data_IF_971340453011
#
_entry.id   IF_971340453011
#
_cell.length_a   1.000
_cell.length_b   1.000
_cell.length_c   1.000
_cell.angle_alpha   90.00
_cell.angle_beta   90.00
_cell.angle_gamma   90.00
#
_symmetry.space_group_name_H-M   'P 1'
#
loop_
_entity.id
_entity.type
_entity.pdbx_description
1 polymer ?
#
# COMPACT_ATOMS: atom_id res chain seq x y z
N UNK A 1 33.47 -0.65 -3.80
CA UNK A 1 32.54 0.65 -3.13
C UNK A 1 31.15 0.30 -3.25
N UNK A 2 29.90 0.71 -2.18
CA UNK A 2 29.26 0.50 -1.32
C UNK A 2 27.96 0.58 -3.14
N UNK A 3 27.26 -0.50 -3.57
CA UNK A 3 26.01 0.19 -4.15
C UNK A 3 25.08 1.20 -3.43
N UNK A 4 24.86 2.46 -4.54
CA UNK A 4 23.59 2.78 -4.16
C UNK A 4 22.20 2.46 -3.88
N UNK A 5 21.63 3.01 -2.87
CA UNK A 5 20.42 3.01 -3.10
C UNK A 5 19.37 4.14 -3.13
N UNK A 6 18.54 4.52 -4.38
CA UNK A 6 17.90 5.64 -3.95
C UNK A 6 16.33 5.57 -3.78
N UNK A 7 16.22 5.69 -2.77
CA UNK A 7 14.92 5.04 -1.96
C UNK A 7 13.63 6.41 -2.67
N UNK A 8 12.49 5.88 -3.21
CA UNK A 8 11.81 7.34 -3.52
C UNK A 8 10.33 6.75 -2.81
N UNK A 9 9.57 8.06 -1.44
CA UNK A 9 8.50 7.41 -0.97
C UNK A 9 8.84 8.10 0.56
N UNK A 10 7.74 7.64 1.38
CA UNK A 10 8.18 8.57 3.11
C UNK A 10 6.59 7.73 3.53
N UNK A 11 6.01 6.37 3.53
CA UNK A 11 5.44 5.67 3.69
C UNK A 11 5.92 4.51 4.83
N UNK A 12 5.27 3.96 5.73
CA UNK A 12 5.57 2.86 6.74
C UNK A 12 6.67 2.09 6.04
N UNK A 13 6.40 1.83 4.98
CA UNK A 13 7.00 0.34 4.54
C UNK A 13 8.31 0.58 4.04
N UNK A 14 8.44 2.17 3.54
CA UNK A 14 10.16 2.94 3.55
C UNK A 14 10.99 2.39 4.57
N UNK A 15 10.39 3.07 6.20
CA UNK A 15 11.13 2.61 7.06
C UNK A 15 11.70 1.31 6.77
N UNK A 16 11.43 0.27 6.87
CA UNK A 16 11.58 -0.96 6.43
C UNK A 16 12.95 -1.56 5.76
N UNK A 17 12.28 -1.11 4.45
CA UNK A 17 13.20 -0.63 2.96
C UNK A 17 14.84 -0.12 3.30
N UNK A 18 14.49 1.07 4.43
CA UNK A 18 15.74 1.86 4.55
C UNK A 18 16.97 1.19 5.76
N UNK A 19 15.81 0.44 6.48
CA UNK A 19 16.81 0.00 7.57
C UNK A 19 17.54 -1.78 7.02
N UNK A 20 16.89 -2.35 6.20
CA UNK A 20 16.83 -3.90 5.87
C UNK A 20 17.96 -3.30 5.09
N UNK A 21 17.87 -2.22 4.01
CA UNK A 21 18.93 -2.33 3.04
C UNK A 21 20.46 -1.83 3.64
N UNK A 22 20.58 -0.44 4.62
CA UNK A 22 21.67 -0.36 5.12
C UNK A 22 22.23 -1.06 6.11
N UNK A 23 21.72 -2.33 6.53
CA UNK A 23 21.99 -3.10 7.65
C UNK A 23 22.56 -4.34 6.49
N UNK A 24 22.22 -3.98 5.38
CA UNK A 24 22.59 -5.10 4.16
C UNK A 24 23.94 -4.45 3.76
N UNK A 25 24.39 -3.51 3.92
CA UNK A 25 25.69 -3.07 3.54
C UNK A 25 25.50 -1.93 2.15
N UNK A 26 23.65 -1.51 1.97
CA UNK A 26 24.01 -0.74 0.90
C UNK A 26 24.16 0.86 1.42
N UNK A 27 24.52 2.11 0.34
CA UNK A 27 24.34 3.20 0.87
C UNK A 27 22.88 3.88 0.70
N UNK A 28 22.20 4.32 1.38
CA UNK A 28 21.34 4.69 1.06
C UNK A 28 21.07 5.96 0.89
N UNK A 29 20.16 6.47 0.12
CA UNK A 29 19.97 8.15 -0.57
C UNK A 29 18.33 7.98 -0.14
N UNK A 30 18.06 8.82 0.56
CA UNK A 30 16.27 8.84 0.56
C UNK A 30 15.83 10.15 -0.62
N UNK A 31 14.83 10.17 -1.58
CA UNK A 31 14.68 11.12 -1.98
C UNK A 31 12.96 11.84 -1.51
N UNK A 32 12.78 13.24 -1.16
CA UNK A 32 12.26 13.87 -1.06
C UNK A 32 11.61 14.83 -1.66
N UNK A 33 10.16 14.89 -1.75
CA UNK A 33 9.56 16.37 -1.64
C UNK A 33 9.01 17.05 -0.32
N UNK A 34 9.01 18.69 -0.63
CA UNK A 34 9.11 19.35 0.10
C UNK A 34 9.85 19.17 1.91
N UNK A 35 9.47 19.79 2.85
CA UNK A 35 9.50 19.90 3.79
C UNK A 35 9.85 18.46 4.77
N UNK A 36 11.27 17.94 5.74
CA UNK A 36 11.07 17.12 6.08
C UNK A 36 10.65 15.48 6.29
N UNK A 37 11.07 14.51 5.94
CA UNK A 37 10.53 12.89 5.54
C UNK A 37 11.42 12.13 6.72
N UNK A 38 9.66 11.85 7.70
CA UNK A 38 10.38 10.85 8.67
C UNK A 38 11.75 9.71 8.44
N UNK A 39 11.31 9.23 7.14
CA UNK A 39 12.38 8.17 6.85
C UNK A 39 13.95 8.36 6.60
N UNK A 40 13.81 9.61 6.56
CA UNK A 40 15.31 10.63 6.53
C UNK A 40 16.39 10.21 7.89
N UNK A 41 15.33 10.38 9.01
CA UNK A 41 16.24 10.14 10.71
C UNK A 41 16.43 8.83 10.81
N UNK A 42 16.05 8.11 9.94
CA UNK A 42 17.15 6.59 10.18
C UNK A 42 18.15 6.79 10.34
N UNK A 43 19.15 6.15 10.64
CA UNK A 43 20.61 6.04 11.10
C UNK A 43 21.31 5.29 10.09
N UNK A 44 20.26 4.88 9.22
CA UNK A 44 20.81 4.24 8.11
C UNK A 44 20.58 4.84 7.00
N UNK A 45 20.45 5.63 6.74
CA UNK A 45 20.31 7.04 5.45
C UNK A 45 21.43 7.54 5.69
N UNK A 46 22.07 7.49 4.46
CA UNK A 46 23.68 7.99 4.36
C UNK A 46 23.45 9.32 3.53
N UNK A 47 22.48 9.94 2.33
CA UNK A 47 22.71 10.68 1.99
C UNK A 47 20.96 11.41 1.75
N UNK A 48 20.72 12.40 1.43
CA UNK A 48 19.21 13.05 1.29
C UNK A 48 19.23 13.87 -0.07
N UNK A 49 18.31 13.37 -1.08
CA UNK A 49 18.03 14.25 -2.28
C UNK A 49 17.09 15.17 -2.18
N UNK A 50 16.92 16.23 -2.16
CA UNK A 50 15.73 17.19 -2.41
C UNK A 50 15.54 17.41 -3.80
N UNK A 51 14.31 17.15 -4.11
CA UNK A 51 13.87 17.52 -5.53
C UNK A 51 12.81 18.22 -5.12
N UNK A 52 12.31 18.93 -6.29
CA UNK A 52 10.61 19.61 -6.54
C UNK A 52 9.80 18.66 -7.34
N UNK A 53 8.92 17.78 -6.75
CA UNK A 53 8.24 16.88 -7.03
C UNK A 53 6.99 17.52 -7.66
N UNK A 54 6.20 18.66 -7.25
CA UNK A 54 5.37 19.38 -8.15
C UNK A 54 5.05 19.87 -9.75
N UNK A 55 6.66 19.76 -9.94
CA UNK A 55 6.53 19.77 -11.42
C UNK A 55 7.44 18.39 -12.41
N UNK A 56 6.12 17.74 -12.93
CA UNK A 56 6.88 16.11 -13.49
C UNK A 56 8.22 16.19 -14.49
N UNK A 57 7.71 17.18 -15.34
CA UNK A 57 9.10 17.40 -15.83
C UNK A 57 10.41 17.38 -15.31
N UNK A 58 10.15 18.49 -14.37
CA UNK A 58 11.67 18.59 -13.63
C UNK A 58 11.83 17.71 -13.20
N UNK A 59 11.11 17.34 -12.07
CA UNK A 59 11.53 15.98 -11.19
C UNK A 59 12.23 14.86 -12.08
N UNK A 60 11.63 14.58 -13.16
CA UNK A 60 12.62 13.82 -14.40
C UNK A 60 13.62 14.25 -14.98
N UNK A 61 13.94 15.57 -14.72
CA UNK A 61 15.69 15.97 -15.29
C UNK A 61 16.32 15.97 -14.00
N UNK A 62 15.73 16.30 -12.78
CA UNK A 62 16.51 16.60 -11.70
C UNK A 62 17.19 15.02 -11.30
N UNK A 63 15.93 13.89 -11.45
CA UNK A 63 16.19 12.90 -10.84
C UNK A 63 17.23 12.39 -11.98
N UNK A 64 17.60 12.19 -13.50
CA UNK A 64 18.10 12.04 -14.50
C UNK A 64 19.71 12.58 -14.26
N UNK A 65 19.67 14.16 -13.58
CA UNK A 65 20.94 14.57 -13.31
C UNK A 65 21.40 13.86 -12.01
N UNK A 66 20.98 13.54 -11.01
CA UNK A 66 21.11 12.63 -9.95
C UNK A 66 21.82 11.22 -10.32
N UNK A 67 20.98 11.02 -10.87
CA UNK A 67 21.36 9.16 -11.51
C UNK A 67 23.28 9.17 -11.93
N UNK A 68 23.24 10.30 -12.84
CA UNK A 68 24.34 9.86 -13.69
C UNK A 68 25.57 10.94 -12.40
N UNK A 69 25.14 11.66 -11.39
CA UNK A 69 26.34 11.76 -10.44
C UNK A 69 26.75 10.74 -9.67
N UNK A 70 25.59 9.75 -9.59
CA UNK A 70 25.80 8.56 -8.49
C UNK A 70 26.11 7.24 -9.60
N UNK A 71 26.50 7.47 -10.85
CA UNK A 71 27.08 6.56 -11.78
C UNK A 71 26.30 4.91 -11.80
N UNK A 72 25.73 4.99 -13.17
CA UNK A 72 24.59 3.76 -13.83
C UNK A 72 25.14 2.01 -13.06
N UNK A 73 26.83 1.80 -12.98
CA UNK A 73 26.76 0.56 -12.44
C UNK A 73 26.89 0.44 -10.92
N UNK A 74 26.18 1.51 -10.79
CA UNK A 74 26.41 0.70 -8.95
C UNK A 74 24.95 1.55 -8.21
N UNK A 75 24.03 1.81 -8.89
CA UNK A 75 22.88 2.73 -8.71
C UNK A 75 21.34 1.92 -9.03
N UNK A 76 20.30 1.58 -7.55
CA UNK A 76 19.11 1.21 -7.71
C UNK A 76 18.05 1.95 -7.29
N UNK A 77 17.08 2.27 -7.85
CA UNK A 77 15.93 2.94 -7.99
C UNK A 77 14.86 2.48 -6.87
N UNK A 78 14.53 2.51 -5.53
CA UNK A 78 13.27 1.91 -5.06
C UNK A 78 12.54 2.79 -5.20
N UNK A 79 10.77 2.72 -6.21
CA UNK A 79 9.83 3.26 -5.77
C UNK A 79 9.00 2.39 -4.46
N UNK A 80 8.72 3.40 -3.75
CA UNK A 80 8.14 2.74 -2.38
C UNK A 80 6.73 3.16 -2.55
N UNK A 81 5.50 2.66 -2.72
CA UNK A 81 4.28 3.18 -3.18
C UNK A 81 3.92 3.41 -4.27
N UNK A 82 2.56 3.13 -4.42
CA UNK A 82 2.08 3.04 -5.87
C UNK A 82 2.04 4.10 -6.61
N UNK A 83 2.17 5.28 -6.05
CA UNK A 83 2.17 6.66 -7.19
C UNK A 83 3.81 6.79 -7.49
N UNK A 84 4.56 6.58 -6.26
CA UNK A 84 6.15 6.47 -6.93
C UNK A 84 6.37 5.24 -7.84
N UNK A 85 5.53 4.26 -7.73
CA UNK A 85 6.01 3.35 -8.42
C UNK A 85 5.57 3.44 -9.88
N UNK A 86 3.73 3.97 -10.37
CA UNK A 86 3.66 4.40 -11.26
C UNK A 86 3.99 5.10 -12.03
N UNK A 87 4.87 6.79 -11.26
CA UNK A 87 5.69 7.21 -12.03
C UNK A 87 6.99 6.98 -12.54
N UNK A 88 7.32 6.08 -12.07
CA UNK A 88 8.80 5.89 -12.54
C UNK A 88 8.65 4.60 -13.50
N UNK A 89 7.09 3.86 -13.60
CA UNK A 89 6.52 2.89 -14.57
C UNK A 89 6.67 3.83 -15.62
N UNK A 90 6.02 4.62 -15.89
CA UNK A 90 5.62 5.59 -16.81
C UNK A 90 6.72 6.13 -17.62
N UNK A 91 8.02 6.20 -17.10
CA UNK A 91 8.99 6.65 -18.02
C UNK A 91 10.23 5.95 -17.75
N UNK A 92 10.12 4.29 -17.61
CA UNK A 92 11.08 3.65 -17.70
C UNK A 92 12.07 3.49 -18.40
N UNK A 93 11.98 3.87 -19.89
CA UNK A 93 12.74 4.17 -20.79
C UNK A 93 13.38 4.92 -20.89
N UNK A 94 13.24 5.88 -20.48
CA UNK A 94 13.97 7.67 -20.24
C UNK A 94 15.31 7.27 -19.21
N UNK A 95 15.30 6.05 -18.51
CA UNK A 95 15.93 5.84 -17.30
C UNK A 95 16.78 4.48 -17.49
N UNK A 96 16.98 4.24 -18.72
CA UNK A 96 17.49 2.73 -19.57
C UNK A 96 18.94 2.97 -19.72
N UNK A 97 19.60 1.95 -18.74
CA UNK A 97 21.49 1.93 -18.77
C UNK A 97 21.53 3.31 -17.74
N UNK A 98 20.70 3.95 -16.87
CA UNK A 98 20.91 4.87 -16.26
C UNK A 98 21.19 4.17 -14.71
N UNK A 99 20.02 3.62 -14.40
CA UNK A 99 19.46 2.61 -13.14
C UNK A 99 19.06 1.41 -13.20
N UNK A 100 19.50 0.70 -11.83
CA UNK A 100 18.18 -0.27 -11.89
C UNK A 100 16.82 -0.01 -10.98
N UNK A 101 15.88 -0.15 -12.10
CA UNK A 101 14.48 -0.36 -11.38
C UNK A 101 13.82 -1.11 -10.22
N UNK A 102 13.66 -1.03 -8.96
CA UNK A 102 12.97 -2.23 -8.15
C UNK A 102 11.42 -1.95 -8.67
N UNK A 103 11.36 -2.30 -9.52
CA UNK A 103 9.99 -2.75 -10.22
C UNK A 103 9.71 -3.99 -10.88
N UNK A 104 8.56 -4.22 -11.14
CA UNK A 104 8.31 -5.51 -12.47
C UNK A 104 8.39 -4.54 -13.57
N UNK A 105 8.27 -5.34 -15.01
CA UNK A 105 7.58 -5.03 -16.30
C UNK A 105 7.06 -3.54 -16.08
N UNK A 106 6.82 -2.30 -16.61
CA UNK A 106 6.20 -1.06 -16.75
C UNK A 106 4.66 -1.84 -17.52
N UNK A 107 4.50 -2.60 -18.47
CA UNK A 107 3.54 -3.09 -18.57
C UNK A 107 2.64 -4.33 -17.44
N UNK A 108 3.41 -4.71 -16.96
CA UNK A 108 2.73 -5.49 -15.96
C UNK A 108 2.64 -4.78 -14.60
N UNK A 109 3.20 -3.70 -14.48
CA UNK A 109 2.74 -2.60 -12.88
C UNK A 109 1.50 -1.81 -13.79
N UNK A 110 1.56 -1.69 -15.21
CA UNK A 110 -0.03 -0.74 -15.43
C UNK A 110 -1.23 -1.81 -15.32
N UNK A 111 -0.93 -2.73 -15.77
CA UNK A 111 -2.07 -4.25 -15.66
C UNK A 111 -2.36 -4.16 -14.40
N UNK A 112 -1.73 -4.47 -13.77
CA UNK A 112 -1.86 -5.03 -12.17
C UNK A 112 -2.46 -3.48 -10.91
N UNK A 113 -2.17 -2.37 -11.63
CA UNK A 113 -2.83 -1.44 -11.15
C UNK A 113 -4.12 -1.07 -11.21
N UNK A 114 -4.38 -1.30 -12.82
CA UNK A 114 -5.54 -1.36 -13.26
C UNK A 114 -6.67 -2.63 -12.53
N UNK A 115 -7.60 -2.16 -12.10
CA UNK A 115 -8.33 -3.37 -11.42
C UNK A 115 -9.19 -4.22 -12.36
N UNK A 116 -9.59 -3.72 -13.36
CA UNK A 116 -10.40 -4.03 -14.48
C UNK A 116 -9.93 -4.90 -15.30
N UNK A 117 -8.72 -4.79 -15.85
CA UNK A 117 -7.75 -5.54 -15.94
C UNK A 117 -7.40 -6.78 -15.03
N UNK A 118 -7.33 -6.74 -13.76
CA UNK A 118 -6.75 -7.16 -12.95
C UNK A 118 -7.45 -8.81 -12.69
N UNK A 119 -8.82 -8.20 -12.49
CA UNK A 119 -9.94 -8.70 -12.26
C UNK A 119 -10.81 -9.83 -13.28
N UNK A 120 -10.09 -9.43 -14.87
CA UNK A 120 -10.79 -9.70 -15.95
C UNK A 120 -9.11 -10.97 -16.38
N UNK A 121 -7.93 -10.57 -15.40
CA UNK A 121 -7.40 -12.01 -15.89
C UNK A 121 -7.35 -12.69 -14.30
N UNK A 122 -8.04 -12.29 -13.14
CA UNK A 122 -8.39 -13.39 -12.37
C UNK A 122 -9.63 -14.24 -12.39
N UNK A 123 -10.66 -13.74 -13.48
CA UNK A 123 -11.23 -14.42 -14.76
C UNK A 123 -11.00 -15.74 -14.92
N UNK A 124 -9.93 -15.05 -16.11
CA UNK A 124 -9.04 -16.12 -16.88
C UNK A 124 -8.33 -17.23 -16.49
N UNK A 125 -8.13 -17.14 -15.23
CA UNK A 125 -7.12 -17.77 -14.52
C UNK A 125 -7.70 -18.76 -13.34
N UNK A 126 -9.74 -18.81 -13.56
CA UNK A 126 -10.16 -19.40 -12.49
C UNK A 126 -9.90 -18.96 -11.12
N UNK A 127 -9.54 -17.89 -10.85
CA UNK A 127 -9.26 -17.34 -9.58
C UNK A 127 -10.73 -16.45 -9.23
N UNK A 128 -11.48 -17.05 -8.32
CA UNK A 128 -12.46 -16.34 -7.65
C UNK A 128 -12.57 -14.73 -7.39
N UNK A 129 -13.19 -14.22 -8.14
CA UNK A 129 -13.67 -12.33 -7.44
C UNK A 129 -15.11 -12.11 -6.50
N UNK A 130 -14.74 -11.71 -6.43
CA UNK A 130 -16.22 -11.38 -5.94
C UNK A 130 -17.41 -11.21 -6.99
N UNK A 131 -18.09 -11.09 -6.97
CA UNK A 131 -19.39 -11.00 -8.02
C UNK A 131 -19.32 -9.71 -8.06
N UNK A 132 -19.68 -8.62 -9.49
CA UNK A 132 -18.79 -7.81 -9.76
C UNK A 132 -19.76 -7.38 -11.33
N UNK A 133 -20.46 -5.63 -10.91
CA UNK A 133 -20.99 -5.02 -12.19
C UNK A 133 -19.95 -4.15 -12.64
N UNK A 134 -19.00 -4.23 -13.32
CA UNK A 134 -17.78 -2.88 -13.43
C UNK A 134 -18.31 -1.80 -14.24
N UNK A 135 -19.25 -1.36 -14.93
CA UNK A 135 -19.80 -0.03 -15.25
C UNK A 135 -21.53 0.46 -14.40
N UNK A 136 -21.50 1.62 -14.31
CA UNK A 136 -22.98 2.25 -13.66
C UNK A 136 -23.75 2.07 -14.42
N UNK A 137 -24.60 1.54 -14.45
CA UNK A 137 -25.95 1.04 -15.20
C UNK A 137 -27.25 1.06 -14.42
N UNK A 138 -28.32 2.03 -14.30
CA UNK A 138 -28.72 2.01 -13.04
C UNK A 138 -30.05 0.68 -13.43
N UNK A 139 -30.50 0.27 -14.45
CA UNK A 139 -31.41 -0.84 -14.40
C UNK A 139 -30.63 -2.40 -13.90
N UNK A 140 -29.33 -2.20 -14.64
CA UNK A 140 -28.46 -3.53 -14.47
C UNK A 140 -27.90 -3.58 -12.73
N UNK A 141 -27.66 -2.20 -12.67
CA UNK A 141 -27.19 -2.52 -11.15
C UNK A 141 -28.39 -3.08 -9.97
N UNK A 142 -29.89 -2.41 -10.44
CA UNK A 142 -30.93 -2.48 -10.11
C UNK A 142 -31.30 -4.20 -9.61
N UNK A 143 -31.07 -5.15 -10.64
CA UNK A 143 -31.30 -6.32 -11.14
C UNK A 143 -30.10 -6.86 -10.71
N UNK A 144 -28.68 -6.70 -10.19
CA UNK A 144 -27.81 -6.93 -9.91
C UNK A 144 -27.89 -6.89 -8.35
N UNK A 145 -27.99 -5.97 -7.43
CA UNK A 145 -28.07 -5.51 -6.01
C UNK A 145 -29.25 -6.71 -5.69
N UNK A 146 -30.43 -7.29 -5.97
CA UNK A 146 -31.12 -8.12 -5.93
C UNK A 146 -30.55 -9.85 -6.00
N UNK A 147 -30.05 -9.47 -7.34
CA UNK A 147 -29.03 -10.82 -7.54
C UNK A 147 -28.22 -11.26 -6.22
N UNK A 148 -27.33 -10.26 -6.06
CA UNK A 148 -26.23 -9.97 -5.66
C UNK A 148 -26.38 -10.42 -3.78
N UNK A 149 -27.53 -9.63 -3.69
CA UNK A 149 -28.13 -9.56 -2.09
C UNK A 149 -27.18 -8.61 -1.30
N UNK A 150 -27.67 -8.43 0.10
CA UNK A 150 -26.95 -7.60 1.00
C UNK A 150 -25.89 -7.96 1.99
N UNK A 151 -24.58 -7.19 2.36
CA UNK A 151 -24.45 -5.89 1.52
C UNK A 151 -24.15 -6.36 0.53
N UNK A 152 -24.04 -4.91 -0.27
CA UNK A 152 -23.14 -4.51 -1.14
C UNK A 152 -22.38 -3.18 -0.96
N UNK A 153 -21.44 -3.65 -1.91
CA UNK A 153 -20.08 -2.48 -1.86
C UNK A 153 -20.27 -1.66 -3.47
N UNK A 154 -19.90 -0.52 -3.22
CA UNK A 154 -19.76 0.54 -4.26
C UNK A 154 -18.14 0.97 -3.94
N UNK A 155 -17.46 1.11 -5.26
CA UNK A 155 -16.40 1.31 -5.18
C UNK A 155 -16.05 2.03 -6.92
N UNK A 156 -14.63 2.54 -7.00
CA UNK A 156 -14.16 3.26 -8.36
C UNK A 156 -13.23 1.75 -8.46
N UNK A 157 -13.02 1.77 -10.21
CA UNK A 157 -11.89 1.18 -10.98
C UNK A 157 -10.60 1.80 -10.30
N UNK A 158 -10.20 3.09 -10.31
CA UNK A 158 -9.69 3.93 -9.30
C UNK A 158 -9.55 3.89 -8.60
N UNK A 159 -8.40 4.51 -7.47
CA UNK A 159 -8.03 4.09 -6.08
C UNK A 159 -7.98 5.98 -6.03
N UNK A 160 -7.87 6.62 -6.56
CA UNK A 160 -7.45 7.97 -6.67
C UNK A 160 -8.62 9.04 -6.17
N UNK A 161 -10.16 8.50 -6.01
CA UNK A 161 -11.12 9.40 -6.12
C UNK A 161 -11.52 8.71 -5.15
N UNK A 162 -12.26 9.37 -4.18
CA UNK A 162 -13.54 8.50 -2.89
C UNK A 162 -14.51 8.40 -3.71
N UNK A 163 -15.74 7.51 -3.04
CA UNK A 163 -16.90 7.54 -3.48
C UNK A 163 -17.46 8.13 -2.51
N UNK A 164 -18.41 9.22 -2.80
CA UNK A 164 -18.68 9.86 -1.02
C UNK A 164 -17.77 10.29 0.11
N UNK A 165 -16.60 10.08 -0.40
CA UNK A 165 -15.45 10.96 0.66
C UNK A 165 -15.25 9.65 1.19
N UNK A 166 -15.54 8.64 0.91
CA UNK A 166 -15.08 6.88 1.52
C UNK A 166 -14.45 6.12 0.43
N UNK A 167 -13.38 5.10 0.62
CA UNK A 167 -12.87 4.73 -0.09
C UNK A 167 -13.90 3.59 -1.02
N UNK A 168 -15.41 3.34 -0.26
CA UNK A 168 -16.29 2.44 -1.10
C UNK A 168 -17.57 2.78 -0.13
N UNK A 169 -18.38 2.75 -0.89
CA UNK A 169 -19.95 3.38 -0.10
C UNK A 169 -20.59 1.44 0.26
N UNK A 170 -20.64 1.04 1.25
CA UNK A 170 -21.38 -0.05 1.74
C UNK A 170 -22.63 0.49 2.13
N UNK A 171 -23.40 -0.44 0.96
CA UNK A 171 -25.08 -0.52 1.28
C UNK A 171 -25.50 -1.60 1.95
N UNK A 172 -25.47 -1.41 3.67
CA UNK A 172 -26.21 -2.77 4.73
C UNK A 172 -27.51 -3.06 3.97
N UNK A 173 -28.29 -2.08 3.82
CA UNK A 173 -29.93 -2.18 3.59
C UNK A 173 -30.40 -1.58 3.14
N UNK A 174 -31.63 -1.96 2.62
CA UNK A 174 -32.70 -1.35 1.44
C UNK A 174 -32.35 0.33 1.44
N UNK A 175 -32.55 0.72 2.18
CA UNK A 175 -32.57 2.37 2.48
C UNK A 175 -31.18 2.77 2.32
N UNK A 176 -29.92 2.37 2.20
CA UNK A 176 -29.05 2.45 2.04
C UNK A 176 -28.40 2.42 0.23
N UNK A 177 -29.02 1.40 -0.11
CA UNK A 177 -29.50 1.32 -1.63
C UNK A 177 -29.81 2.10 -2.45
N UNK A 178 -31.29 2.40 -1.70
CA UNK A 178 -32.14 3.45 -1.99
C UNK A 178 -31.48 5.13 -2.40
N UNK A 179 -30.51 5.66 -1.41
CA UNK A 179 -30.20 6.84 -0.72
C UNK A 179 -29.27 7.07 -2.01
N UNK A 180 -27.81 5.67 -2.47
CA UNK A 180 -27.09 6.10 -3.26
C UNK A 180 -27.17 6.13 -4.45
N UNK A 181 -29.09 5.22 -4.85
CA UNK A 181 -29.37 5.46 -6.74
C UNK A 181 -30.16 6.94 -6.44
N UNK A 182 -30.47 7.62 -5.55
CA UNK A 182 -31.55 8.87 -5.28
C UNK A 182 -30.05 9.90 -5.75
N UNK A 183 -28.87 9.30 -4.67
CA UNK A 183 -27.83 10.82 -4.87
C UNK A 183 -26.37 10.58 -5.54
N UNK A 184 -26.30 9.23 -6.38
CA UNK A 184 -25.27 8.98 -7.27
C UNK A 184 -25.39 9.96 -8.53
N UNK A 185 -26.09 10.65 -9.08
CA UNK A 185 -25.95 11.61 -9.67
C UNK A 185 -25.12 13.40 -9.66
N UNK A 186 -24.95 12.92 -8.26
CA UNK A 186 -23.82 13.81 -7.60
C UNK A 186 -23.16 13.64 -7.47
N UNK A 187 -22.21 12.35 -7.66
CA UNK A 187 -21.04 11.84 -7.54
C UNK A 187 -20.07 12.32 -9.06
N UNK A 188 -18.89 12.80 -8.64
CA UNK A 188 -18.68 13.47 -9.36
C UNK A 188 -17.90 12.52 -11.03
N UNK A 189 -18.10 11.16 -10.79
CA UNK A 189 -17.40 10.45 -11.94
C UNK A 189 -18.32 9.02 -11.97
N UNK A 190 -19.39 9.16 -12.06
CA UNK A 190 -20.44 7.80 -11.67
C UNK A 190 -20.38 6.75 -12.85
N UNK A 191 -20.00 7.14 -13.89
CA UNK A 191 -19.46 5.58 -14.55
C UNK A 191 -18.08 5.40 -14.99
N UNK A 192 -17.54 5.79 -13.42
CA UNK A 192 -16.31 4.64 -13.28
C UNK A 192 -16.61 3.99 -11.72
N UNK A 193 -17.73 4.03 -11.67
CA UNK A 193 -18.44 3.26 -10.37
C UNK A 193 -18.20 1.59 -10.60
N UNK A 194 -18.53 0.65 -10.03
CA UNK A 194 -18.98 -0.70 -10.35
C UNK A 194 -19.43 -1.03 -8.72
N UNK A 195 -20.64 -1.74 -9.02
CA UNK A 195 -20.90 -2.80 -7.89
C UNK A 195 -20.97 -3.71 -7.45
N UNK A 196 -20.37 -4.71 -6.18
CA UNK A 196 -19.96 -6.00 -5.98
C UNK A 196 -20.59 -6.20 -4.65
N UNK A 197 -20.69 -7.42 -4.93
CA UNK A 197 -21.64 -8.48 -3.58
C UNK A 197 -20.34 -8.38 -2.57
N UNK A 198 -20.72 -7.81 -1.44
CA UNK A 198 -19.81 -7.69 -0.16
C UNK A 198 -20.00 -9.06 0.12
N UNK A 199 -18.37 -9.46 0.56
CA UNK A 199 -18.14 -10.87 0.71
C UNK A 199 -17.48 -10.42 2.43
N UNK A 200 -18.45 -11.30 3.34
CA UNK A 200 -17.19 -11.69 4.27
C UNK A 200 -15.60 -12.55 4.68
N UNK A 201 -14.80 -11.92 5.49
CA UNK A 201 -14.04 -12.60 5.86
C UNK A 201 -12.38 -11.72 6.21
N UNK A 202 -11.35 -12.47 6.46
CA UNK A 202 -10.41 -11.40 6.59
C UNK A 202 -9.34 -11.64 5.18
N UNK A 203 -9.05 -10.38 5.55
CA UNK A 203 -8.18 -10.01 4.44
C UNK A 203 -6.72 -10.54 4.52
N UNK A 204 -6.51 -11.73 3.81
CA UNK A 204 -4.58 -12.59 3.78
C UNK A 204 -3.99 -11.46 2.69
N UNK A 205 -3.13 -10.99 3.31
CA UNK A 205 -1.80 -10.66 2.17
C UNK A 205 -1.23 -11.67 2.15
N UNK A 206 -0.60 -11.82 0.50
CA UNK A 206 0.29 -13.07 0.02
C UNK A 206 1.65 -12.36 -0.46
N UNK A 207 2.25 -12.21 0.35
CA UNK A 207 3.79 -11.80 -0.07
C UNK A 207 4.57 -12.47 -1.25
N UNK A 208 4.90 -11.85 -2.14
CA UNK A 208 6.17 -12.95 -2.70
C UNK A 208 7.23 -12.28 -3.38
N UNK A 209 7.97 -13.31 -3.84
CA UNK A 209 9.18 -12.65 -4.55
C UNK A 209 9.21 -13.84 -5.59
N UNK A 210 9.59 -13.28 -7.04
CA UNK A 210 9.21 -14.04 -8.54
C UNK A 210 10.11 -13.46 -9.63
N UNK A 211 10.28 -14.70 -10.63
CA UNK A 211 11.36 -14.59 -11.48
C UNK A 211 10.45 -15.34 -12.42
N UNK A 212 10.83 -14.77 -13.81
CA UNK A 212 10.18 -15.27 -14.90
C UNK A 212 8.67 -16.24 -14.55
N UNK A 213 7.97 -15.88 -14.03
CA UNK A 213 6.60 -16.85 -14.12
C UNK A 213 6.75 -17.61 -12.67
N UNK A 214 7.65 -17.51 -12.36
CA UNK A 214 7.72 -18.73 -11.09
C UNK A 214 7.75 -17.97 -9.56
N UNK A 215 7.23 -18.29 -8.64
CA UNK A 215 7.07 -17.65 -7.42
C UNK A 215 8.51 -18.81 -6.95
N UNK A 216 9.25 -17.83 -6.11
CA UNK A 216 10.92 -17.88 -5.55
C UNK A 216 10.39 -17.73 -3.93
N UNK A 217 9.95 -16.80 -3.46
CA UNK A 217 9.24 -16.49 -2.14
C UNK A 217 8.10 -16.10 -1.98
N UNK A 218 7.38 -16.96 -1.02
CA UNK A 218 6.37 -16.59 0.00
C UNK A 218 6.05 -16.60 0.38
N UNK A 219 5.24 -15.53 1.52
CA UNK A 219 4.67 -15.16 2.96
C UNK A 219 3.08 -15.11 2.97
N UNK A 220 2.21 -15.86 4.02
CA UNK A 220 1.10 -15.23 4.75
C UNK A 220 1.03 -14.52 5.19
N UNK A 221 0.43 -13.42 5.08
CA UNK A 221 -0.32 -12.77 6.71
C UNK A 221 -1.84 -12.27 6.13
N UNK A 222 -2.91 -12.73 7.64
CA UNK A 222 -4.17 -12.17 8.07
C UNK A 222 -4.21 -10.99 8.73
N UNK A 223 -4.86 -10.28 7.73
CA UNK A 223 -4.98 -8.82 8.51
C UNK A 223 -6.05 -9.22 9.45
N UNK A 224 -5.91 -8.77 10.81
CA UNK A 224 -7.05 -8.74 12.22
C UNK A 224 -7.55 -7.34 12.33
N UNK A 225 -6.84 -6.62 11.79
CA UNK A 225 -7.68 -5.34 12.06
C UNK A 225 -7.28 -4.10 10.84
N UNK A 226 -8.37 -3.43 10.84
CA UNK A 226 -7.41 -2.01 9.88
C UNK A 226 -7.73 -0.89 10.67
N UNK A 227 -7.32 0.63 10.97
CA UNK A 227 -7.52 1.60 10.68
C UNK A 227 -9.12 2.33 10.78
N UNK A 228 -9.85 1.45 10.07
CA UNK A 228 -11.39 1.60 10.00
C UNK A 228 -12.28 0.49 11.17
N UNK A 229 -13.32 0.57 11.36
CA UNK A 229 -14.15 0.00 11.56
C UNK A 229 -14.71 -1.10 10.69
N UNK A 230 -14.83 -0.54 9.05
CA UNK A 230 -15.75 -0.99 8.39
C UNK A 230 -14.48 -1.97 7.25
N UNK A 231 -13.09 -2.47 7.97
CA UNK A 231 -12.27 -3.18 7.56
C UNK A 231 -11.89 -2.93 6.32
N UNK A 232 -11.77 -1.60 5.36
CA UNK A 232 -11.61 -1.18 4.43
C UNK A 232 -10.41 -0.43 4.20
N UNK A 233 -10.00 -0.11 5.50
CA UNK A 233 -8.96 0.43 5.77
C UNK A 233 -7.30 -0.44 6.03
N UNK A 234 -6.44 0.83 6.10
CA UNK A 234 -5.13 -0.22 6.01
C UNK A 234 -4.42 -0.83 6.97
N UNK A 235 -4.02 -2.25 7.05
CA UNK A 235 -3.77 -2.88 8.08
C UNK A 235 -3.08 -2.23 9.13
N UNK A 236 -3.76 -2.56 10.35
CA UNK A 236 -2.96 -2.22 11.56
C UNK A 236 -2.65 -2.83 12.60
N UNK A 237 -3.33 -4.31 12.52
CA UNK A 237 -2.62 -5.58 12.86
C UNK A 237 -2.79 -6.41 11.97
N UNK A 238 -1.78 -7.28 12.42
CA UNK A 238 -1.59 -8.73 11.04
C UNK A 238 -0.87 -9.89 12.21
N UNK A 239 -1.38 -10.81 11.45
CA UNK A 239 -0.63 -12.07 11.66
C UNK A 239 0.16 -12.82 10.76
N UNK A 240 1.39 -13.42 11.12
CA UNK A 240 1.94 -14.80 9.78
C UNK A 240 1.04 -16.04 10.50
N UNK A 241 0.69 -16.68 8.94
CA UNK A 241 0.07 -17.90 9.21
C UNK A 241 0.63 -19.21 8.50
N UNK A 242 0.43 -20.07 8.21
CA UNK A 242 0.40 -21.15 7.47
C UNK A 242 0.76 -21.01 6.19
N UNK A 243 1.31 -20.88 5.43
CA UNK A 243 0.59 -20.85 3.69
C UNK A 243 -0.47 -21.70 3.34
N UNK A 244 -1.41 -20.80 2.75
CA UNK A 244 -2.69 -21.78 2.47
C UNK A 244 -2.13 -22.25 0.93
N UNK A 245 -2.13 -23.72 0.65
CA UNK A 245 -1.99 -24.51 -0.77
C UNK A 245 -2.83 -23.72 -1.37
N UNK A 246 -4.48 -22.99 -1.45
CA UNK A 246 -5.10 -22.61 -2.69
C UNK A 246 -4.52 -21.05 -3.03
N UNK A 247 -4.55 -20.42 -1.61
CA UNK A 247 -3.89 -18.85 -1.90
C UNK A 247 -2.90 -18.60 -2.62
N UNK A 248 -1.81 -19.56 -2.43
CA UNK A 248 -0.43 -19.66 -2.58
C UNK A 248 -0.55 -20.59 -4.56
N UNK A 249 -1.41 -21.20 -4.86
CA UNK A 249 -1.79 -21.47 -6.21
C UNK A 249 -2.42 -20.65 -6.65
N UNK A 250 -3.53 -19.99 -6.60
CA UNK A 250 -3.47 -18.63 -7.15
C UNK A 250 -2.78 -17.73 -7.50
N UNK A 251 -2.03 -17.48 -6.16
CA UNK A 251 -0.52 -16.34 -6.85
C UNK A 251 0.47 -16.80 -7.73
N UNK A 252 0.58 -18.04 -8.03
CA UNK A 252 1.44 -18.79 -8.87
C UNK A 252 0.71 -18.60 -9.65
N UNK A 253 -0.90 -18.77 -10.21
CA UNK A 253 -1.28 -18.55 -11.46
C UNK A 253 -1.33 -17.53 -12.58
N UNK A 254 -1.58 -16.05 -11.05
CA UNK A 254 -0.83 -14.71 -11.58
C UNK A 254 0.08 -14.55 -11.68
N UNK A 255 1.21 -14.78 -11.00
CA UNK A 255 2.43 -14.79 -11.38
C UNK A 255 3.19 -15.35 -13.02
N UNK A 256 2.72 -16.84 -12.75
CA UNK A 256 3.06 -17.02 -14.55
C UNK A 256 2.59 -16.57 -15.55
N UNK A 257 1.09 -16.25 -15.11
CA UNK A 257 0.32 -15.52 -16.54
C UNK A 257 0.90 -14.03 -16.85
N UNK A 258 1.91 -13.42 -15.96
CA UNK A 258 2.10 -12.30 -16.24
C UNK A 258 3.54 -12.18 -16.50
N UNK A 259 4.19 -13.65 -16.55
CA UNK A 259 5.90 -13.12 -16.62
C UNK A 259 6.50 -12.83 -15.52
N UNK A 260 5.54 -12.65 -14.31
CA UNK A 260 6.37 -12.21 -13.49
C UNK A 260 7.86 -11.93 -13.02
N UNK A 261 8.50 -10.99 -12.85
CA UNK A 261 9.67 -10.95 -11.91
C UNK A 261 9.88 -9.28 -11.27
N UNK A 262 10.22 -9.74 -9.63
CA UNK A 262 9.59 -8.69 -8.74
C UNK A 262 9.69 -9.30 -7.43
N UNK A 263 8.98 -8.57 -6.43
CA UNK A 263 8.41 -9.01 -5.55
C UNK A 263 6.59 -8.19 -5.62
N UNK A 264 5.82 -8.98 -4.88
CA UNK A 264 4.38 -8.09 -5.04
C UNK A 264 3.91 -8.84 -3.77
N UNK A 265 2.40 -8.46 -3.67
CA UNK A 265 1.39 -8.94 -2.77
C UNK A 265 -0.03 -9.08 -3.79
N UNK A 266 -0.21 -10.55 -3.64
CA UNK A 266 -1.67 -10.79 -4.00
C UNK A 266 -2.20 -10.89 -2.58
N UNK A 267 -4.13 -10.18 -2.77
CA UNK A 267 -4.51 -9.73 -1.95
C UNK A 267 -5.56 -10.65 -1.71
N UNK A 268 -6.41 -11.26 -0.59
CA UNK A 268 -7.54 -12.11 -0.58
C UNK A 268 -8.84 -11.40 0.21
N UNK A 269 -10.07 -11.69 0.24
CA UNK A 269 -10.60 -12.37 1.31
C UNK A 269 -11.13 -13.24 1.07
N UNK A 270 -10.96 -14.06 2.78
CA UNK A 270 -11.16 -15.51 3.35
C UNK A 270 -12.35 -15.59 4.38
N UNK A 271 -13.25 -16.50 4.00
CA UNK A 271 -14.02 -16.67 4.92
C UNK A 271 -14.04 -18.18 5.41
N UNK A 272 -13.14 -18.43 6.66
CA UNK A 272 -12.78 -19.65 7.27
C UNK A 272 -14.21 -20.32 7.35
N UNK A 273 -14.83 -19.76 7.65
CA UNK A 273 -16.67 -20.72 7.85
C UNK A 273 -16.87 -21.53 6.71
N UNK A 274 -16.73 -20.62 5.64
CA UNK A 274 -17.26 -21.36 4.27
C UNK A 274 -16.06 -21.80 3.33
N UNK A 275 -14.96 -21.60 3.81
CA UNK A 275 -13.90 -21.57 2.99
C UNK A 275 -13.56 -21.40 1.40
N UNK A 276 -14.43 -20.16 1.54
CA UNK A 276 -14.28 -19.66 0.42
C UNK A 276 -13.18 -18.40 0.40
N UNK A 277 -12.46 -17.95 -0.71
CA UNK A 277 -11.53 -17.19 -1.23
C UNK A 277 -11.83 -16.34 -2.02
N UNK A 278 -11.74 -15.13 -2.50
CA UNK A 278 -11.71 -14.05 -3.42
C UNK A 278 -10.33 -13.25 -3.52
N UNK A 279 -10.13 -13.23 -4.55
CA UNK A 279 -9.24 -12.10 -4.58
C UNK A 279 -9.66 -10.91 -5.22
N UNK A 280 -9.22 -9.94 -4.30
CA UNK A 280 -9.12 -8.60 -4.28
C UNK A 280 -8.35 -7.40 -4.98
N UNK A 281 -7.04 -8.11 -5.19
CA UNK A 281 -6.20 -7.04 -5.59
C UNK A 281 -4.73 -7.68 -5.67
N UNK A 282 -3.98 -7.69 -6.98
CA UNK A 282 -2.34 -8.03 -6.67
C UNK A 282 -1.47 -6.35 -7.11
N UNK A 283 -1.14 -6.15 -6.07
CA UNK A 283 0.07 -5.15 -5.47
C UNK A 283 1.43 -5.36 -5.98
N UNK A 284 1.33 -4.49 -7.45
CA UNK A 284 3.35 -4.87 -8.14
C UNK A 284 4.44 -4.04 -7.40
N UNK A 285 4.27 -3.91 -6.07
CA UNK A 285 5.33 -3.43 -4.91
C UNK A 285 5.43 -4.09 -4.00
N UNK A 286 6.16 -3.85 -2.86
CA UNK A 286 6.49 -4.02 -1.37
C UNK A 286 5.23 -3.46 -0.98
N UNK A 287 4.13 -4.61 -0.33
CA UNK A 287 3.32 -4.15 0.64
C UNK A 287 3.46 -3.42 1.79
N UNK A 288 2.68 -2.39 2.18
CA UNK A 288 2.53 -1.59 3.53
C UNK A 288 2.55 -2.62 4.66
N UNK A 289 2.42 -3.44 4.57
CA UNK A 289 2.95 -4.61 5.93
C UNK A 289 4.04 -4.95 5.90
N UNK A 290 4.84 -5.08 5.08
CA UNK A 290 6.38 -5.86 4.88
C UNK A 290 7.41 -6.05 5.96
N UNK A 291 7.18 -5.30 6.74
CA UNK A 291 7.32 -5.23 7.97
C UNK A 291 7.34 -6.67 9.07
N UNK A 292 6.23 -7.13 8.93
CA UNK A 292 5.87 -8.43 9.00
C UNK A 292 6.73 -9.75 8.44
N UNK A 293 6.67 -9.67 7.70
CA UNK A 293 7.41 -10.69 6.83
C UNK A 293 8.98 -10.56 6.68
N UNK A 294 9.76 -9.25 6.82
CA UNK A 294 11.25 -8.97 8.07
C UNK A 294 11.33 -9.73 8.84
N UNK A 295 10.32 -9.30 10.02
CA UNK A 295 10.56 -9.64 11.35
C UNK A 295 10.47 -11.36 11.43
N UNK A 296 10.20 -12.03 10.66
CA UNK A 296 9.48 -13.10 10.02
C UNK A 296 10.97 -14.18 9.44
N UNK A 297 12.00 -13.34 9.37
CA UNK A 297 13.20 -13.84 8.89
C UNK A 297 12.99 -13.30 7.02
N UNK A 298 12.05 -12.91 6.80
CA UNK A 298 11.71 -12.52 4.96
C UNK A 298 11.85 -11.80 4.65
N UNK A 299 13.33 -10.82 4.07
CA UNK A 299 13.62 -9.87 3.62
C UNK A 299 13.37 -9.59 2.37
N UNK A 300 12.03 -9.43 2.19
CA UNK A 300 11.16 -8.23 1.21
C UNK A 300 11.84 -7.34 0.27
N UNK A 301 12.24 -6.47 0.93
CA UNK A 301 13.31 -4.94 0.82
C UNK A 301 14.75 -5.60 -0.34
N UNK A 302 15.06 -6.55 0.53
CA UNK A 302 16.36 -7.46 -0.09
C UNK A 302 16.39 -8.01 -1.60
N UNK A 303 14.91 -8.96 -1.34
CA UNK A 303 14.88 -9.63 -2.48
C UNK A 303 14.24 -8.91 -3.76
N UNK A 304 13.53 -7.55 -3.60
CA UNK A 304 13.04 -6.87 -4.69
C UNK A 304 14.30 -6.34 -5.10
N UNK A 305 15.30 -6.04 -4.18
CA UNK A 305 16.96 -5.58 -5.28
C UNK A 305 17.25 -6.74 -6.28
N UNK A 306 17.26 -7.78 -5.48
CA UNK A 306 17.84 -9.46 -5.99
C UNK A 306 16.62 -9.52 -7.50
N UNK A 307 15.73 -9.41 -7.51
CA UNK A 307 14.79 -9.63 -8.71
C UNK A 307 14.86 -8.43 -9.54
N UNK A 308 15.33 -7.79 -9.21
CA UNK A 308 15.10 -6.28 -10.16
C UNK A 308 16.71 -6.20 -10.79
N UNK A 309 17.79 -6.80 -9.97
CA UNK A 309 19.21 -6.99 -10.51
C UNK A 309 18.78 -8.05 -11.53
N UNK A 310 18.13 -8.91 -11.38
CA UNK A 310 18.14 -10.17 -12.40
C UNK A 310 17.51 -10.06 -13.67
N UNK A 311 16.04 -8.96 -13.16
CA UNK A 311 15.42 -8.70 -14.84
C UNK A 311 16.32 -7.81 -15.65
N UNK A 312 17.63 -6.78 -14.51
CA UNK A 312 18.50 -5.87 -15.13
C UNK A 312 19.81 -7.07 -15.76
N UNK A 313 19.97 -8.06 -15.87
CA UNK A 313 20.75 -9.32 -16.33
C UNK A 313 22.14 -9.06 -15.37
N UNK A 314 22.07 -8.90 -14.39
CA UNK A 314 22.56 -8.18 -13.36
C UNK A 314 22.68 -9.38 -12.22
N UNK A 315 24.06 -10.16 -11.92
CA UNK A 315 23.92 -10.80 -10.98
C UNK A 315 23.54 -10.41 -9.51
N UNK A 316 22.80 -11.03 -8.83
CA UNK A 316 21.75 -10.58 -7.66
C UNK A 316 23.01 -10.69 -6.67
N UNK A 317 22.40 -10.14 -5.28
CA UNK A 317 23.57 -10.52 -4.23
C UNK A 317 23.39 -11.39 -3.20
N UNK A 318 22.35 -12.55 -3.58
CA UNK A 318 22.36 -13.91 -3.07
C UNK A 318 21.06 -14.48 -4.28
N UNK A 319 21.07 -16.16 -4.27
CA UNK A 319 19.85 -16.88 -4.36
C UNK A 319 18.78 -16.48 -4.40
N UNK A 320 17.66 -16.49 -4.86
CA UNK A 320 16.65 -16.58 -4.74
C UNK A 320 16.21 -17.70 -3.88
N UNK A 321 15.64 -17.97 -2.51
CA UNK A 321 15.26 -19.47 -2.54
C UNK A 321 14.22 -19.47 -1.13
N UNK A 322 13.18 -19.73 -1.53
CA UNK A 322 12.21 -19.93 -0.08
C UNK A 322 12.87 -20.10 0.71
N UNK A 323 13.33 -19.96 2.28
CA UNK A 323 12.75 -20.12 3.22
C UNK A 323 12.68 -21.75 3.44
N UNK A 324 12.74 -22.83 4.05
CA UNK A 324 12.45 -23.86 4.32
C UNK A 324 10.73 -23.50 5.46
N UNK A 325 11.19 -22.74 6.18
CA UNK A 325 9.48 -21.65 6.86
C UNK A 325 10.00 -20.79 7.78
N UNK A 326 8.88 -19.89 8.12
CA UNK A 326 8.98 -18.80 8.59
C UNK A 326 8.46 -19.09 10.00
N UNK A 327 8.35 -17.83 11.11
CA UNK A 327 7.84 -18.17 11.97
C UNK A 327 6.12 -17.72 11.70
N UNK A 328 5.70 -18.78 12.55
CA UNK A 328 4.30 -18.66 12.42
C UNK A 328 3.56 -18.07 13.98
N UNK A 329 2.30 -17.66 13.80
CA UNK A 329 2.00 -16.79 15.03
C UNK A 329 2.04 -15.58 15.33
N UNK A 330 3.66 -15.28 14.76
CA UNK A 330 3.95 -13.92 15.28
C UNK A 330 2.95 -12.57 14.63
N UNK A 331 2.76 -11.78 15.71
CA UNK A 331 1.74 -10.67 15.52
C UNK A 331 2.93 -9.37 15.03
N UNK A 332 2.53 -8.65 14.11
CA UNK A 332 2.44 -7.30 14.33
C UNK A 332 1.90 -6.50 14.06
N UNK A 333 1.68 -4.70 15.18
CA UNK A 333 0.85 -3.82 14.78
C UNK A 333 1.21 -2.67 14.55
N UNK A 334 0.70 -1.82 13.99
CA UNK A 334 1.03 -0.92 13.74
C UNK A 334 0.21 0.59 14.78
N UNK A 335 0.46 0.66 15.74
CA UNK A 335 -0.36 1.38 16.89
C UNK A 335 -0.05 3.00 15.97
N UNK A 336 0.70 3.58 15.99
CA UNK A 336 0.42 4.90 15.66
C UNK A 336 -0.54 5.20 14.72
N UNK A 337 -0.83 3.97 13.26
CA UNK A 337 -1.66 4.53 12.63
C UNK A 337 -3.08 4.11 12.86
N UNK A 338 -3.31 3.31 13.77
CA UNK A 338 -4.21 2.43 14.70
C UNK A 338 -5.21 4.02 15.55
N UNK A 339 -4.06 4.97 16.07
CA UNK A 339 -4.37 5.96 17.23
C UNK A 339 -5.04 6.26 16.00
N UNK A 340 -4.45 7.13 14.77
CA UNK A 340 -4.29 7.64 13.72
C UNK A 340 -5.85 7.50 13.81
N UNK A 341 -6.54 6.37 13.03
CA UNK A 341 -7.89 5.82 12.88
C UNK A 341 -8.51 6.56 13.33
N UNK A 342 -8.38 5.92 14.84
CA UNK A 342 -9.12 6.10 16.04
C UNK A 342 -9.97 7.77 15.88
N UNK A 343 -8.55 8.72 15.86
CA UNK A 343 -8.84 10.00 15.65
C UNK A 343 -9.92 10.81 15.02
N UNK A 344 -8.97 10.36 13.52
CA UNK A 344 -9.97 10.78 12.39
C UNK A 344 -11.88 10.27 12.52
N UNK A 345 -12.15 8.87 12.86
CA UNK A 345 -13.22 8.47 13.04
C UNK A 345 -13.59 9.24 13.92
N UNK A 346 -13.46 9.82 15.21
CA UNK A 346 -13.81 10.26 16.20
C UNK A 346 -14.49 12.32 16.15
N UNK A 347 -12.93 12.36 15.47
CA UNK A 347 -13.21 13.80 14.78
C UNK A 347 -14.61 13.92 13.70
N UNK A 348 -14.59 12.95 12.69
CA UNK A 348 -15.39 12.81 11.72
C UNK A 348 -17.11 12.17 12.29
N UNK A 349 -16.87 11.89 13.16
CA UNK A 349 -18.24 11.56 14.47
C UNK A 349 -18.81 10.12 13.63
N UNK A 350 -17.70 9.66 12.99
CA UNK A 350 -18.20 7.93 12.29
C UNK A 350 -18.42 6.91 13.53
N UNK A 351 -18.00 7.40 14.75
CA UNK A 351 -17.96 6.25 15.79
C UNK A 351 -19.03 6.88 16.85
N UNK A 352 -19.67 6.27 18.02
CA UNK A 352 -19.74 6.57 19.03
C UNK A 352 -18.90 6.42 20.36
N UNK A 353 -18.92 7.37 21.19
CA UNK A 353 -18.09 7.60 22.64
C UNK A 353 -17.61 5.83 22.90
N UNK A 354 -19.14 5.05 22.80
CA UNK A 354 -18.76 3.55 23.45
C UNK A 354 -17.91 2.95 22.80
N UNK A 355 -18.12 2.92 21.48
CA UNK A 355 -17.18 2.21 20.05
C UNK A 355 -15.31 2.96 20.24
N UNK A 356 -15.56 4.66 20.53
CA UNK A 356 -14.33 4.70 20.78
C UNK A 356 -13.48 3.99 22.05
N UNK A 357 -13.99 4.08 23.22
CA UNK A 357 -13.58 3.74 24.34
C UNK A 357 -13.14 2.32 24.11
N UNK A 358 -13.67 1.23 23.67
CA UNK A 358 -13.91 0.02 22.87
C UNK A 358 -12.35 0.12 21.96
N UNK A 359 -12.88 0.77 21.05
CA UNK A 359 -10.97 1.13 20.21
C UNK A 359 -10.13 1.33 20.86
N UNK A 360 -10.26 2.07 21.89
CA UNK A 360 -8.72 2.05 22.95
C UNK A 360 -8.65 1.50 23.33
N UNK A 361 -9.49 0.29 23.96
CA UNK A 361 -9.12 -1.22 24.60
C UNK A 361 -8.56 -2.28 23.46
N UNK A 362 -8.97 -1.99 22.38
CA UNK A 362 -7.99 -2.58 21.42
C UNK A 362 -6.46 -2.53 20.93
N UNK A 363 -6.53 -0.99 21.17
CA UNK A 363 -5.05 -0.40 20.65
C UNK A 363 -4.33 -0.93 22.19
N UNK A 364 -4.60 -0.42 23.11
CA UNK A 364 -3.93 -1.53 24.50
C UNK A 364 -4.03 -2.65 24.29
N UNK A 365 -4.77 -3.37 24.04
CA UNK A 365 -4.72 -5.14 23.91
C UNK A 365 -3.52 -5.55 22.90
N UNK A 366 -3.55 -4.11 21.80
CA UNK A 366 -2.23 -4.71 20.61
C UNK A 366 -1.35 -4.12 20.87
N UNK A 367 -0.92 -2.86 22.04
CA UNK A 367 0.01 -2.97 22.19
C UNK A 367 0.78 -3.91 23.32
N UNK A 368 0.11 -4.40 24.38
CA UNK A 368 0.37 -5.53 25.24
C UNK A 368 0.92 -6.79 24.46
N UNK A 369 -0.11 -7.59 23.48
CA UNK A 369 0.25 -8.67 22.44
C UNK A 369 1.03 -8.71 21.59
N UNK A 370 1.61 -7.36 21.23
CA UNK A 370 2.40 -7.51 19.88
C UNK A 370 3.74 -6.82 20.26
N UNK A 371 4.39 -7.86 20.33
CA UNK A 371 6.18 -8.06 20.65
C UNK A 371 6.58 -6.70 19.69
N UNK A 372 6.04 -6.44 18.40
CA UNK A 372 6.98 -5.87 17.70
C UNK A 372 6.10 -5.07 16.51
N UNK A 373 6.35 -3.55 16.66
CA UNK A 373 5.31 -2.39 16.28
C UNK A 373 6.04 -2.38 15.22
N UNK A 374 5.06 -1.49 13.39
CA UNK A 374 5.29 -2.08 11.96
C UNK A 374 6.77 -0.97 11.87
N UNK A 375 6.53 0.33 12.90
CA UNK A 375 7.65 0.99 12.54
C UNK A 375 8.58 1.07 13.61
N UNK A 376 8.50 0.45 14.92
CA UNK A 376 9.38 0.84 15.93
C UNK A 376 11.16 -0.14 15.70
N UNK A 377 12.22 0.43 16.20
CA UNK A 377 12.97 -0.50 16.40
C UNK A 377 13.84 0.59 17.35
N UNK A 378 14.58 0.11 18.72
CA UNK A 378 15.46 0.17 19.85
C UNK A 378 16.61 0.53 18.75
N UNK A 379 16.91 0.34 17.87
CA UNK A 379 18.56 0.70 17.45
C UNK A 379 18.25 2.36 16.26
N UNK A 380 16.84 2.64 16.21
CA UNK A 380 16.66 3.62 15.11
C UNK A 380 15.32 3.98 15.47
N UNK A 381 14.99 4.75 16.60
CA UNK A 381 13.89 5.31 16.42
C UNK A 381 13.04 6.21 16.43
N UNK A 382 13.92 6.78 15.71
CA UNK A 382 13.47 8.31 15.65
C UNK A 382 12.76 8.81 14.34
N UNK A 383 12.40 7.28 13.34
CA UNK A 383 11.57 7.49 12.44
C UNK A 383 10.20 7.22 12.78
N UNK A 384 10.30 6.29 14.26
CA UNK A 384 8.57 6.19 14.53
C UNK A 384 8.58 7.08 15.45
N UNK A 385 9.41 8.21 15.76
CA UNK A 385 9.11 9.14 16.98
C UNK A 385 8.76 10.24 16.26
N UNK A 386 9.40 11.12 15.03
CA UNK A 386 8.65 11.43 13.86
C UNK A 386 7.76 11.43 13.44
N UNK A 387 7.62 10.39 13.28
CA UNK A 387 5.84 9.54 12.36
C UNK A 387 4.94 10.15 13.49
N UNK A 388 5.21 9.67 14.72
CA UNK A 388 3.84 9.33 15.68
C UNK A 388 3.39 11.49 16.10
N UNK A 389 4.91 12.32 16.67
CA UNK A 389 4.74 13.47 16.46
C UNK A 389 4.00 14.32 15.21
N UNK A 390 4.72 14.12 14.13
CA UNK A 390 3.84 14.34 13.08
C UNK A 390 2.06 14.62 13.00
N UNK A 391 1.57 13.10 13.03
CA UNK A 391 0.33 12.76 13.34
C UNK A 391 -0.71 13.04 14.39
N UNK A 392 0.40 13.51 15.64
CA UNK A 392 -0.46 13.92 16.96
C UNK A 392 -0.20 15.39 16.09
N UNK A 393 0.55 16.13 15.71
CA UNK A 393 -0.13 17.49 15.28
C UNK A 393 -0.69 18.04 14.27
N UNK A 394 -0.88 17.37 13.50
CA UNK A 394 -1.54 17.36 12.17
C UNK A 394 -3.43 17.21 13.25
N UNK A 395 -3.52 15.96 13.53
CA UNK A 395 -4.83 15.92 14.32
C UNK A 395 -5.12 16.99 15.46
N UNK A 396 -4.15 17.81 16.05
CA UNK A 396 -4.53 18.80 16.54
C UNK A 396 -4.20 20.11 16.21
N UNK A 397 -4.18 19.84 14.76
CA UNK A 397 -3.80 21.33 14.28
C UNK A 397 -5.55 21.87 13.83
N UNK A 398 -6.32 20.30 13.83
CA UNK A 398 -7.67 21.08 13.07
C UNK A 398 -8.56 21.94 13.92
N UNK A 399 -8.00 21.62 15.38
CA UNK A 399 -8.68 22.26 16.49
C UNK A 399 -8.23 23.69 16.95
N UNK A 400 -7.42 24.59 16.26
CA UNK A 400 -6.97 25.89 16.07
C UNK A 400 -7.10 26.66 15.16
N UNK A 401 -7.33 25.94 13.66
CA UNK A 401 -7.84 26.77 12.68
C UNK A 401 -8.82 27.78 12.50
N UNK A 402 -9.22 27.43 13.92
CA UNK A 402 -10.98 28.38 13.75
C UNK A 402 -10.52 30.09 14.47
N UNK A 403 -9.27 30.14 14.84
CA UNK A 403 -8.79 31.45 15.85
C UNK A 403 -7.46 32.38 14.51
N UNK A 404 -7.81 32.16 13.50
CA UNK A 404 -7.11 32.89 13.04
C UNK A 404 -7.95 33.67 11.92
N UNK A 405 -8.42 35.06 12.54
CA UNK A 405 -8.91 35.99 11.73
C UNK A 405 -7.66 36.46 10.27
N UNK A 406 -8.46 36.23 9.11
CA UNK A 406 -7.55 36.88 7.92
C UNK A 406 -7.23 38.52 8.57
N UNK A 407 -5.94 38.55 8.95
CA UNK A 407 -4.94 39.89 8.54
C UNK A 407 -5.70 40.59 7.48
N UNK A 408 -6.43 41.67 7.00
CA UNK A 408 -6.66 42.23 5.82
C UNK A 408 -6.00 43.06 5.75
N UNK A 409 -4.58 42.84 5.11
CA UNK A 409 -3.51 44.09 4.59
C UNK A 409 -4.14 44.87 3.74
N UNK A 410 -5.22 45.85 4.10
CA UNK A 410 -5.28 47.11 3.28
C UNK A 410 -4.25 47.81 2.72
N UNK A 411 -3.58 47.39 1.55
CA UNK A 411 -2.90 48.07 0.60
C UNK A 411 -3.64 49.83 0.16
N UNK A 412 -3.21 50.78 0.57
CA UNK A 412 -4.02 52.18 0.40
C UNK A 412 -2.33 51.90 -0.59
N UNK A 413 -3.11 52.93 -1.97
CA UNK A 413 -1.82 54.13 -2.34
C UNK A 413 -1.06 53.43 -3.43
N UNK A 414 -1.11 53.79 -4.53
CA UNK A 414 -1.45 54.82 -5.43
C UNK A 414 -0.32 55.33 -6.66
N UNK A 415 -1.04 55.34 -7.71
CA UNK A 415 -0.57 55.91 -9.14
C UNK A 415 -1.52 55.43 -9.90
#
# INVERSE_FOLDING_TARGET
MKENVLVLGNFRQTVTVVRSLGRSGYRIIVGRDKLKSFTELSRHVSDVWCYNGDNRLQFFKDLEAKLKTLGPRTTIVFPVGEFSLERMAAEAERFKGLATFVMPDPAIVARCLDKRATHELAAKLDVPVPPTVESFDREKWQASARTFGLPLVIKRASSFTPVFGEKAFIAKNEQAVKWFFDNVASDPEPNALLLQKFVKGFRHNCHFAAVDGKVAVYFEQRVLRTDSLNDSGYGVEGISVTPSPKLREYTERFVAALGYTGVGCTQFLVDDKAGSAYFLELNPRLDATCALPYQCGIDFPRLAVDCAKIRAGLTPTRVLASPKSYVIGRRAAWIVGDVFGLLNAVNHRKISALQAIGWVGKIILSALRNRHHITWDLRDPLPTLYLAGERLGSGLGNRFSFLRRPVSIVDKASE
#
